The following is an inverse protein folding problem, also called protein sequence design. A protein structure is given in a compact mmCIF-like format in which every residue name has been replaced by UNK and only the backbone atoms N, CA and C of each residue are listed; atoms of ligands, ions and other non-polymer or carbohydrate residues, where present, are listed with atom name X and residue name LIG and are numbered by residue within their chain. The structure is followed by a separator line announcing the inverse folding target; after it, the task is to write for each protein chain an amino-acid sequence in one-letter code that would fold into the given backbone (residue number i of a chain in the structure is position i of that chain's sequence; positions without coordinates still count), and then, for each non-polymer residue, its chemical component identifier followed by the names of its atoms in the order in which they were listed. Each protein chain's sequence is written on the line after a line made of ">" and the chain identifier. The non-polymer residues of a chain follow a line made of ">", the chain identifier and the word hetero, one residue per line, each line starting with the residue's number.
data_IF_701155985219
#
_entry.id   IF_701155985219
#
_cell.length_a   1.000
_cell.length_b   1.000
_cell.length_c   1.000
_cell.angle_alpha   90.00
_cell.angle_beta   90.00
_cell.angle_gamma   90.00
#
_symmetry.space_group_name_H-M   'P 1'
#
loop_
_entity.id
_entity.type
_entity.pdbx_description
1 polymer ?
#
# COMPACT_ATOMS: atom_id res chain seq x y z
N UNK A 1 17.93 5.83 6.89
CA UNK A 1 19.10 5.38 6.69
C UNK A 1 18.55 4.06 5.99
N UNK A 2 19.61 3.91 4.92
CA UNK A 2 19.43 2.34 3.94
C UNK A 2 19.28 1.26 4.72
N UNK A 3 18.84 0.32 4.45
CA UNK A 3 19.04 -1.02 5.55
C UNK A 3 20.66 -1.74 5.11
N UNK A 4 21.32 -1.38 3.93
CA UNK A 4 22.78 -1.71 4.09
C UNK A 4 23.69 -0.92 4.93
N UNK A 5 23.38 0.21 5.10
CA UNK A 5 24.04 1.06 5.73
C UNK A 5 24.03 1.01 7.20
N UNK A 6 22.86 0.71 7.91
CA UNK A 6 22.16 0.20 8.74
C UNK A 6 23.21 -1.01 9.27
N UNK A 7 22.93 -1.92 8.59
CA UNK A 7 23.50 -3.28 8.90
C UNK A 7 25.01 -2.85 9.38
N UNK A 8 25.76 -2.18 8.26
CA UNK A 8 27.66 -1.80 8.73
C UNK A 8 26.90 -1.47 9.72
N UNK A 9 26.74 -0.48 10.40
CA UNK A 9 26.78 0.57 11.71
C UNK A 9 26.37 -0.41 12.45
N UNK A 10 25.52 -1.64 12.49
CA UNK A 10 25.40 -2.21 13.60
C UNK A 10 26.01 -3.20 14.00
N UNK A 11 26.58 -4.08 12.84
CA UNK A 11 28.18 -4.78 12.43
C UNK A 11 29.50 -3.93 13.51
N UNK A 12 29.54 -2.54 13.19
CA UNK A 12 30.51 -1.96 13.93
C UNK A 12 30.40 -1.86 15.33
N UNK A 13 28.97 -2.14 16.11
CA UNK A 13 28.83 -1.96 17.12
C UNK A 13 28.87 -3.10 17.52
N UNK A 14 28.98 -4.58 17.07
CA UNK A 14 28.98 -5.86 17.12
C UNK A 14 30.75 -6.05 17.50
N UNK A 15 31.49 -5.39 16.62
CA UNK A 15 33.03 -5.37 16.63
C UNK A 15 33.63 -4.78 18.20
N UNK A 16 32.90 -3.50 18.55
CA UNK A 16 33.00 -2.95 19.86
C UNK A 16 32.55 -4.10 20.76
N UNK A 17 31.58 -4.37 21.32
CA UNK A 17 30.70 -5.71 22.11
C UNK A 17 31.64 -6.61 21.89
N UNK A 18 32.36 -7.23 20.99
CA UNK A 18 33.08 -8.41 21.05
C UNK A 18 34.51 -8.56 22.14
N UNK A 19 34.85 -6.75 21.49
CA UNK A 19 36.19 -6.09 22.38
C UNK A 19 36.42 -6.12 23.58
N UNK A 20 34.68 -5.70 24.10
CA UNK A 20 34.13 -5.60 25.64
C UNK A 20 33.97 -7.50 26.28
N UNK A 21 34.72 -7.92 25.77
CA UNK A 21 34.64 -9.92 26.15
C UNK A 21 33.18 -10.43 25.82
N UNK A 22 32.63 -10.03 24.78
CA UNK A 22 30.57 -10.42 24.96
C UNK A 22 30.86 -11.59 23.62
N UNK A 23 31.55 -12.20 22.88
CA UNK A 23 31.69 -12.90 21.59
C UNK A 23 30.02 -13.31 21.27
N UNK A 24 29.41 -13.84 22.26
CA UNK A 24 28.28 -14.58 22.10
C UNK A 24 26.95 -13.31 21.82
N UNK A 25 27.54 -12.11 22.46
CA UNK A 25 26.31 -11.18 22.32
C UNK A 25 26.60 -9.96 20.85
N UNK A 26 27.92 -10.00 20.61
CA UNK A 26 28.32 -9.61 19.46
C UNK A 26 27.98 -10.47 18.38
N UNK A 27 27.89 -12.43 17.76
CA UNK A 27 27.27 -12.66 17.03
C UNK A 27 26.22 -12.79 17.05
N UNK A 28 25.21 -12.33 17.94
CA UNK A 28 23.47 -12.05 17.87
C UNK A 28 23.29 -11.03 16.86
N UNK A 29 24.01 -9.80 17.61
CA UNK A 29 24.27 -8.34 16.66
C UNK A 29 24.97 -8.89 14.65
N UNK A 30 25.79 -9.46 15.00
CA UNK A 30 26.01 -9.66 13.25
C UNK A 30 24.86 -10.44 12.48
N UNK A 31 24.42 -12.02 13.21
CA UNK A 31 23.23 -12.05 12.52
C UNK A 31 22.04 -11.35 12.24
N UNK A 32 21.90 -10.38 12.91
CA UNK A 32 20.56 -9.60 12.90
C UNK A 32 21.22 -8.80 11.99
N UNK A 33 22.41 -7.79 12.15
CA UNK A 33 22.66 -6.84 10.82
C UNK A 33 22.72 -7.20 9.84
N UNK A 34 23.25 -8.52 9.19
CA UNK A 34 23.22 -9.18 7.85
C UNK A 34 21.81 -9.52 7.40
N UNK A 35 21.11 -9.73 8.40
CA UNK A 35 19.65 -9.96 7.50
C UNK A 35 19.07 -8.76 7.39
N UNK A 36 18.75 -7.82 8.34
CA UNK A 36 18.50 -6.57 7.96
C UNK A 36 19.51 -5.76 6.61
N UNK A 37 20.87 -5.84 6.68
CA UNK A 37 21.64 -5.69 5.27
C UNK A 37 21.16 -6.38 3.57
N UNK A 38 20.58 -7.44 4.02
CA UNK A 38 19.42 -8.19 2.72
C UNK A 38 19.06 -7.53 2.14
N UNK A 39 17.64 -6.22 2.74
CA UNK A 39 17.14 -5.40 2.14
C UNK A 39 17.92 -4.62 1.21
N UNK A 40 19.01 -4.00 1.04
CA UNK A 40 20.05 -3.19 0.65
C UNK A 40 19.63 -1.79 0.31
N UNK A 41 19.48 -1.33 -0.71
CA UNK A 41 19.01 -0.05 -0.73
C UNK A 41 17.83 0.52 -0.23
N UNK A 42 17.10 -0.46 0.42
CA UNK A 42 15.48 0.05 1.05
C UNK A 42 15.85 0.76 2.12
N UNK A 43 15.18 1.88 2.11
CA UNK A 43 14.87 2.43 3.94
C UNK A 43 14.42 1.09 5.04
N UNK A 44 15.73 1.96 6.20
CA UNK A 44 14.90 0.73 7.17
C UNK A 44 13.27 0.96 7.32
N UNK A 45 12.90 2.02 7.24
CA UNK A 45 11.47 2.67 7.59
C UNK A 45 10.68 2.05 6.52
N UNK A 46 10.73 1.68 5.25
CA UNK A 46 10.00 0.39 4.55
C UNK A 46 10.22 -0.71 5.34
N UNK A 47 11.40 -1.45 5.24
CA UNK A 47 11.71 -2.79 5.67
C UNK A 47 11.11 -3.34 6.93
N UNK A 48 11.08 -2.50 8.07
CA UNK A 48 10.41 -3.22 8.90
C UNK A 48 8.75 -2.98 9.21
N UNK A 49 7.91 -2.37 8.32
CA UNK A 49 6.68 -2.80 8.16
C UNK A 49 6.42 -3.80 7.11
N UNK A 50 7.18 -4.08 6.26
CA UNK A 50 7.25 -5.06 5.20
C UNK A 50 7.79 -6.52 6.05
N UNK A 51 8.44 -6.52 7.09
CA UNK A 51 8.67 -8.25 7.62
C UNK A 51 7.58 -7.88 8.64
N UNK A 52 7.19 -7.33 9.66
CA UNK A 52 5.93 -7.14 10.18
C UNK A 52 4.42 -7.69 9.38
N UNK A 53 4.31 -6.80 8.12
CA UNK A 53 3.09 -7.68 7.31
C UNK A 53 3.68 -9.52 6.93
N UNK A 54 4.43 -9.28 6.74
CA UNK A 54 5.06 -11.08 6.09
C UNK A 54 4.76 -11.64 7.25
N UNK A 55 5.16 -11.64 8.88
CA UNK A 55 5.16 -11.87 9.51
C UNK A 55 3.50 -12.34 9.97
N UNK A 56 2.61 -11.53 9.93
CA UNK A 56 1.69 -11.17 10.28
C UNK A 56 0.38 -12.24 9.26
N UNK A 57 0.90 -12.30 8.07
CA UNK A 57 0.84 -13.09 6.78
C UNK A 57 1.02 -14.52 6.89
N UNK A 58 2.12 -15.12 7.69
CA UNK A 58 2.38 -16.66 8.06
C UNK A 58 1.98 -16.77 8.98
N UNK A 59 1.28 -16.19 10.52
CA UNK A 59 1.04 -16.09 11.43
C UNK A 59 2.52 -16.84 12.42
N UNK A 60 2.77 -16.00 12.03
CA UNK A 60 4.51 -16.47 13.47
C UNK A 60 4.37 -15.98 14.78
N UNK A 61 4.69 -16.44 15.46
CA UNK A 61 4.47 -16.48 17.30
C UNK A 61 5.67 -14.68 17.06
N UNK A 62 5.10 -14.19 17.85
CA UNK A 62 5.86 -12.59 17.99
C UNK A 62 7.08 -13.57 19.17
N UNK A 63 8.23 -13.67 19.12
CA UNK A 63 9.41 -14.00 19.71
C UNK A 63 10.63 -13.70 19.46
N UNK A 64 11.48 -13.31 20.29
CA UNK A 64 12.74 -12.54 19.90
C UNK A 64 13.86 -13.12 20.88
N UNK A 65 15.35 -12.60 20.39
CA UNK A 65 16.22 -13.29 20.85
C UNK A 65 16.66 -12.31 22.14
N UNK A 66 16.19 -12.53 23.24
CA UNK A 66 16.45 -11.55 24.76
C UNK A 66 17.16 -11.00 25.07
N UNK A 67 18.79 -11.11 24.34
CA UNK A 67 20.13 -10.31 23.96
C UNK A 67 20.26 -9.06 23.31
N UNK A 68 19.13 -9.44 22.47
CA UNK A 68 19.09 -8.33 21.20
C UNK A 68 18.55 -6.86 21.30
N UNK A 69 17.22 -7.20 22.11
CA UNK A 69 16.82 -6.21 22.72
C UNK A 69 17.51 -4.93 23.44
N UNK A 70 18.46 -5.54 24.53
CA UNK A 70 19.08 -4.66 25.45
C UNK A 70 20.19 -4.09 24.15
N UNK A 71 20.55 -4.81 23.42
CA UNK A 71 21.67 -3.91 22.50
C UNK A 71 21.34 -3.07 22.00
N UNK A 72 20.46 -3.20 20.97
CA UNK A 72 19.54 -2.41 20.55
C UNK A 72 18.93 -1.25 20.98
N UNK A 73 18.54 -1.41 22.22
CA UNK A 73 17.85 -0.21 22.58
C UNK A 73 19.71 0.71 24.03
N UNK A 74 20.61 0.15 23.49
CA UNK A 74 21.82 0.89 24.11
C UNK A 74 22.36 1.55 23.03
N UNK A 75 22.68 0.39 21.90
CA UNK A 75 23.12 1.35 20.45
C UNK A 75 21.74 2.39 20.40
N UNK A 76 20.61 2.45 20.64
CA UNK A 76 19.90 3.22 20.49
C UNK A 76 20.05 5.43 21.12
N UNK A 77 20.46 4.51 22.26
CA UNK A 77 20.76 5.76 23.12
C UNK A 77 21.73 6.33 22.95
N UNK A 78 22.91 5.18 22.49
CA UNK A 78 24.38 6.05 22.05
C UNK A 78 24.11 7.30 20.55
N UNK A 79 23.67 6.87 19.98
CA UNK A 79 23.29 7.49 18.41
C UNK A 79 22.16 8.44 19.06
N UNK A 80 21.30 8.46 20.11
CA UNK A 80 20.35 9.61 20.36
C UNK A 80 21.58 11.08 20.61
N UNK A 81 21.85 10.00 21.96
CA UNK A 81 23.27 11.30 22.49
C UNK A 81 24.29 11.69 21.35
N UNK A 82 24.56 11.30 20.17
CA UNK A 82 25.39 11.71 19.06
C UNK A 82 24.62 12.79 18.22
N UNK A 83 23.34 12.83 18.60
CA UNK A 83 22.77 13.80 17.31
C UNK A 83 22.71 13.25 16.37
N UNK A 84 22.51 11.42 16.27
CA UNK A 84 22.68 10.72 14.83
C UNK A 84 21.12 10.83 14.30
N UNK A 85 20.78 11.09 13.24
CA UNK A 85 19.17 10.43 12.74
C UNK A 85 18.52 8.90 12.39
N UNK A 86 20.15 8.01 12.85
CA UNK A 86 19.99 6.34 12.94
C UNK A 86 19.08 6.30 14.13
N UNK A 87 18.86 6.85 14.92
CA UNK A 87 18.10 6.69 16.32
C UNK A 87 16.79 5.74 15.37
N UNK A 88 15.80 6.85 14.71
CA UNK A 88 14.66 6.55 14.66
C UNK A 88 14.16 5.36 14.06
N UNK A 89 15.76 4.61 13.22
CA UNK A 89 15.70 3.34 12.59
C UNK A 89 16.00 2.54 13.31
N UNK A 90 16.74 2.89 14.61
CA UNK A 90 16.91 2.09 15.88
C UNK A 90 15.49 0.99 16.49
N UNK A 91 14.82 2.81 16.53
CA UNK A 91 13.28 3.10 17.25
C UNK A 91 12.23 2.08 16.05
N UNK A 92 12.46 2.23 14.60
CA UNK A 92 11.26 1.39 14.15
C UNK A 92 11.67 0.24 13.81
N UNK A 93 13.04 -0.85 14.46
CA UNK A 93 13.54 -1.90 13.99
C UNK A 93 13.29 -2.65 15.83
N UNK A 94 13.48 -1.52 17.06
CA UNK A 94 13.11 -2.63 18.10
C UNK A 94 11.12 -3.08 18.58
N UNK A 95 10.55 -2.28 17.42
CA UNK A 95 9.25 -3.09 17.01
C UNK A 95 9.45 -4.44 16.69
N UNK A 96 9.88 -4.53 15.97
CA UNK A 96 10.44 -6.21 15.85
C UNK A 96 10.59 -7.22 16.87
N UNK A 97 10.89 -6.14 17.66
CA UNK A 97 11.51 -7.33 19.18
C UNK A 97 10.25 -7.17 19.83
N UNK A 98 9.01 -7.14 19.44
CA UNK A 98 7.66 -7.08 20.18
C UNK A 98 7.39 -8.34 20.91
N UNK A 99 7.27 -9.24 21.99
CA UNK A 99 6.74 -10.40 22.01
C UNK A 99 7.81 -11.04 23.01
N UNK A 100 7.25 -12.49 23.50
CA UNK A 100 7.85 -13.29 23.73
C UNK A 100 9.43 -13.21 23.70
N UNK A 101 10.54 -13.78 25.11
CA UNK A 101 11.86 -13.48 24.77
C UNK A 101 12.44 -15.42 24.69
N UNK A 102 13.17 -15.57 23.44
CA UNK A 102 13.52 -17.18 23.28
C UNK A 102 15.00 -16.71 22.88
N UNK A 103 15.73 -18.19 23.70
CA UNK A 103 17.05 -18.38 22.92
C UNK A 103 17.15 -18.85 21.65
N UNK A 104 17.48 -17.80 20.84
CA UNK A 104 17.62 -18.92 19.01
C UNK A 104 17.97 -16.72 18.36
N UNK A 105 18.89 -16.88 17.88
CA UNK A 105 19.24 -15.55 17.34
C UNK A 105 19.61 -16.21 15.91
N UNK A 106 19.92 -16.93 15.67
CA UNK A 106 19.83 -17.93 14.34
C UNK A 106 18.67 -18.03 13.64
N UNK A 107 17.74 -18.49 13.70
CA UNK A 107 15.99 -18.72 13.71
C UNK A 107 15.49 -17.39 13.75
N UNK A 108 15.63 -16.44 14.43
CA UNK A 108 15.05 -14.78 14.32
C UNK A 108 15.95 -14.65 12.86
N UNK A 109 17.35 -14.24 12.88
CA UNK A 109 17.88 -13.39 11.81
C UNK A 109 17.41 -14.49 10.15
N UNK A 110 17.11 -15.62 10.43
CA UNK A 110 16.45 -16.41 9.28
C UNK A 110 15.00 -15.85 8.65
N UNK A 111 14.46 -15.98 9.82
CA UNK A 111 12.78 -15.25 9.45
C UNK A 111 12.90 -13.84 9.20
N UNK A 112 14.13 -13.40 9.41
CA UNK A 112 13.92 -11.75 8.75
C UNK A 112 14.26 -11.87 7.64
N UNK A 113 15.23 -13.14 7.25
CA UNK A 113 16.25 -12.70 5.87
C UNK A 113 13.92 -13.19 4.77
N UNK A 114 13.81 -14.05 5.48
CA UNK A 114 12.94 -14.98 4.51
C UNK A 114 11.52 -13.92 4.47
N UNK A 115 11.68 -12.86 5.21
CA UNK A 115 10.50 -11.85 5.31
C UNK A 115 11.01 -10.39 4.39
N UNK A 116 12.03 -10.48 4.33
CA UNK A 116 12.60 -9.51 3.18
C UNK A 116 12.52 -9.94 2.31
N UNK A 117 13.12 -11.43 1.54
CA UNK A 117 12.84 -12.02 0.23
C UNK A 117 11.58 -12.02 -0.16
N UNK A 118 11.12 -12.68 1.06
CA UNK A 118 9.48 -12.47 0.25
C UNK A 118 8.70 -11.76 -0.41
N UNK A 119 7.79 -12.46 -1.72
CA UNK A 119 7.58 -11.79 -2.92
C UNK A 119 5.94 -10.97 -2.09
N UNK A 120 6.27 -9.80 -2.41
CA UNK A 120 5.22 -8.48 -1.99
C UNK A 120 3.76 -9.22 -1.97
N UNK A 121 2.66 -9.03 -0.46
CA UNK A 121 1.75 -9.73 -0.02
C UNK A 121 0.81 -9.83 -1.49
N UNK A 122 0.35 -10.26 -2.22
CA UNK A 122 -1.18 -10.49 -3.34
C UNK A 122 -1.85 -9.26 -2.88
N UNK A 123 -1.98 -8.31 -2.66
CA UNK A 123 -3.43 -7.24 -2.49
C UNK A 123 -4.83 -8.26 -3.00
N UNK A 124 -5.08 -9.30 -2.13
CA UNK A 124 -6.34 -9.82 -1.83
C UNK A 124 -7.42 -8.49 -2.41
N UNK A 125 -7.55 -8.60 -3.67
CA UNK A 125 -8.78 -7.79 -4.31
C UNK A 125 -9.92 -8.03 -3.14
N UNK A 126 -10.64 -7.37 -2.72
CA UNK A 126 -11.81 -7.35 -1.73
C UNK A 126 -12.72 -7.62 -3.01
N UNK A 127 -13.34 -8.43 -2.92
CA UNK A 127 -14.48 -8.53 -3.92
C UNK A 127 -15.42 -7.62 -3.93
N UNK A 128 -16.01 -6.75 -4.69
CA UNK A 128 -16.61 -5.50 -4.19
C UNK A 128 -17.85 -6.35 -3.47
N UNK A 129 -18.28 -6.08 -2.64
CA UNK A 129 -19.45 -5.42 -2.00
C UNK A 129 -20.59 -4.74 -2.63
N UNK A 130 -20.47 -4.97 -3.76
CA UNK A 130 -21.22 -4.15 -4.76
C UNK A 130 -22.99 -4.27 -4.17
N UNK A 131 -23.62 -3.05 -4.52
CA UNK A 131 -25.09 -3.32 -4.51
C UNK A 131 -25.55 -3.98 -5.92
N UNK A 132 -26.44 -4.75 -6.25
CA UNK A 132 -27.33 -5.49 -7.10
C UNK A 132 -26.61 -5.07 -8.42
N UNK A 133 -26.33 -6.03 -8.83
CA UNK A 133 -25.44 -5.63 -9.97
C UNK A 133 -26.21 -5.37 -11.30
N UNK A 134 -27.71 -6.07 -10.82
CA UNK A 134 -28.32 -5.89 -11.88
C UNK A 134 -29.64 -4.35 -11.83
N UNK A 135 -29.13 -3.60 -10.72
CA UNK A 135 -29.27 -2.23 -10.44
C UNK A 135 -28.84 -1.53 -11.35
N UNK A 136 -27.27 -1.72 -11.00
CA UNK A 136 -26.24 -0.81 -11.31
C UNK A 136 -26.12 -0.85 -12.79
N UNK A 137 -26.53 -2.16 -13.12
CA UNK A 137 -26.56 -2.29 -14.93
C UNK A 137 -28.28 -1.03 -15.72
N UNK A 138 -29.04 -1.26 -14.93
CA UNK A 138 -29.90 -0.64 -15.44
C UNK A 138 -30.09 1.10 -15.26
N UNK A 139 -29.51 1.20 -13.99
CA UNK A 139 -28.94 2.77 -13.86
C UNK A 139 -28.22 2.98 -15.43
N UNK A 140 -26.95 2.45 -15.60
CA UNK A 140 -26.04 2.79 -16.83
C UNK A 140 -26.87 2.60 -18.08
N UNK A 141 -27.63 1.66 -18.18
CA UNK A 141 -28.21 1.23 -19.97
C UNK A 141 -29.38 2.91 -19.56
N UNK A 142 -29.76 3.43 -18.14
CA UNK A 142 -30.90 4.48 -18.66
C UNK A 142 -30.10 5.72 -19.21
N UNK A 143 -28.78 5.70 -18.75
CA UNK A 143 -27.82 6.91 -19.22
C UNK A 143 -27.38 6.78 -20.48
N UNK A 144 -27.21 5.67 -21.05
CA UNK A 144 -27.10 5.16 -22.23
C UNK A 144 -28.32 5.85 -23.32
N UNK A 145 -29.42 5.09 -22.89
CA UNK A 145 -30.73 5.11 -23.45
C UNK A 145 -31.16 6.73 -23.86
N UNK A 146 -31.31 7.34 -22.58
CA UNK A 146 -31.20 8.86 -22.63
C UNK A 146 -30.04 9.82 -22.83
N UNK A 147 -29.36 9.46 -23.06
CA UNK A 147 -27.76 10.10 -23.57
C UNK A 147 -28.14 11.40 -24.11
N UNK A 148 -28.80 11.84 -24.82
CA UNK A 148 -29.42 13.15 -25.83
C UNK A 148 -30.46 13.58 -25.09
N UNK A 149 -31.32 13.12 -23.89
CA UNK A 149 -32.33 13.73 -23.24
C UNK A 149 -31.85 14.37 -22.10
N UNK A 150 -31.54 15.76 -21.93
CA UNK A 150 -30.86 16.06 -21.17
C UNK A 150 -31.42 16.18 -19.73
N UNK A 151 -33.13 15.99 -20.01
CA UNK A 151 -33.92 16.27 -18.50
C UNK A 151 -34.03 14.35 -17.76
N UNK A 152 -34.30 13.18 -18.57
CA UNK A 152 -34.66 12.15 -18.39
C UNK A 152 -32.72 11.85 -17.66
N UNK A 153 -31.52 12.59 -18.62
CA UNK A 153 -29.82 11.67 -18.02
C UNK A 153 -29.89 12.93 -16.78
N UNK A 154 -30.31 13.73 -16.36
CA UNK A 154 -29.96 14.74 -15.00
C UNK A 154 -30.87 14.34 -14.17
N UNK A 155 -32.08 13.63 -14.52
CA UNK A 155 -32.68 12.63 -13.28
C UNK A 155 -32.00 11.41 -12.98
N UNK A 156 -31.70 10.80 -13.90
CA UNK A 156 -30.14 9.87 -13.82
C UNK A 156 -29.71 9.77 -12.75
N UNK A 157 -28.99 10.52 -13.13
CA UNK A 157 -27.42 11.00 -12.26
C UNK A 157 -27.71 11.79 -11.22
N UNK A 158 -29.00 12.33 -10.79
CA UNK A 158 -29.52 13.00 -9.16
C UNK A 158 -29.98 11.72 -8.47
N UNK A 159 -30.58 10.15 -9.15
CA UNK A 159 -30.92 9.35 -8.13
C UNK A 159 -29.34 8.70 -8.35
N UNK A 160 -28.54 8.47 -9.10
CA UNK A 160 -27.11 7.60 -8.59
C UNK A 160 -26.46 8.50 -7.50
N UNK A 161 -26.65 9.97 -7.96
CA UNK A 161 -26.21 10.41 -6.77
C UNK A 161 -26.72 10.46 -5.24
N UNK A 162 -27.82 10.43 -5.50
CA UNK A 162 -28.84 10.43 -4.21
C UNK A 162 -28.84 8.68 -4.01
N UNK A 163 -28.20 7.95 -4.46
CA UNK A 163 -28.27 6.27 -4.09
C UNK A 163 -27.20 5.85 -3.52
N UNK A 164 -26.34 7.02 -2.70
CA UNK A 164 -25.04 6.58 -2.40
C UNK A 164 -24.22 5.51 -2.67
N UNK A 165 -24.35 5.25 -3.76
CA UNK A 165 -23.39 4.49 -4.29
C UNK A 165 -21.83 4.23 -3.98
N UNK A 166 -21.58 3.07 -3.64
CA UNK A 166 -19.56 2.75 -3.43
C UNK A 166 -19.40 3.45 -4.59
N UNK A 167 -17.85 3.85 -4.36
CA UNK A 167 -17.01 4.26 -5.70
C UNK A 167 -16.97 3.10 -6.83
N UNK A 168 -16.62 1.98 -6.87
CA UNK A 168 -16.41 1.10 -7.55
C UNK A 168 -17.77 0.64 -8.62
N UNK A 169 -19.48 1.01 -7.69
CA UNK A 169 -20.46 0.79 -8.85
C UNK A 169 -20.24 1.69 -9.35
N UNK A 170 -19.98 3.13 -8.95
CA UNK A 170 -20.06 4.05 -10.47
C UNK A 170 -18.77 4.15 -11.14
N UNK A 171 -17.39 3.60 -10.77
CA UNK A 171 -16.93 3.12 -12.02
C UNK A 171 -17.27 1.93 -12.60
N UNK A 172 -18.41 1.15 -12.39
CA UNK A 172 -18.89 0.40 -13.42
C UNK A 172 -19.81 0.78 -14.28
N UNK A 173 -20.41 1.90 -13.69
CA UNK A 173 -21.39 2.93 -14.31
C UNK A 173 -20.79 3.48 -15.53
N UNK A 174 -19.70 4.17 -14.81
CA UNK A 174 -18.53 4.92 -16.03
C UNK A 174 -17.99 4.30 -16.76
N UNK A 175 -17.72 3.28 -16.87
CA UNK A 175 -17.31 2.11 -17.67
C UNK A 175 -18.08 1.99 -18.87
N UNK A 176 -19.23 1.40 -18.09
CA UNK A 176 -20.83 0.64 -19.51
C UNK A 176 -21.12 2.20 -20.41
N UNK A 177 -21.21 3.49 -19.81
CA UNK A 177 -21.70 4.68 -20.21
C UNK A 177 -20.48 5.12 -21.40
N UNK A 178 -19.55 5.35 -20.95
CA UNK A 178 -17.98 5.36 -21.63
C UNK A 178 -17.74 4.74 -22.81
N UNK A 179 -17.73 3.27 -22.75
CA UNK A 179 -16.80 2.44 -23.04
C UNK A 179 -15.61 2.20 -22.77
N UNK A 180 -15.21 2.66 -22.20
CA UNK A 180 -13.38 2.54 -21.47
C UNK A 180 -13.26 2.16 -20.35
N UNK A 181 -12.39 1.43 -19.86
CA UNK A 181 -11.67 0.87 -18.74
C UNK A 181 -10.64 2.17 -18.03
N UNK A 182 -11.34 3.39 -18.06
CA UNK A 182 -10.65 4.26 -17.61
C UNK A 182 -10.63 4.39 -16.08
N UNK A 183 -9.70 4.53 -15.56
CA UNK A 183 -9.37 4.57 -13.72
C UNK A 183 -9.39 6.08 -13.25
N UNK A 184 -10.62 6.32 -12.33
CA UNK A 184 -10.88 6.95 -11.64
C UNK A 184 -10.60 7.25 -10.14
N UNK A 185 -9.83 8.48 -10.20
CA UNK A 185 -9.63 8.59 -8.55
C UNK A 185 -10.18 9.22 -7.79
N UNK A 186 -11.58 9.59 -7.62
CA UNK A 186 -12.95 10.03 -6.82
C UNK A 186 -14.33 9.10 -7.53
N UNK A 187 -15.17 9.28 -6.61
CA UNK A 187 -16.76 9.08 -7.47
C UNK A 187 -17.08 10.50 -8.32
N UNK A 188 -16.43 11.44 -7.63
CA UNK A 188 -17.07 13.07 -8.51
C UNK A 188 -15.91 12.80 -9.88
N UNK A 189 -15.33 12.51 -9.68
CA UNK A 189 -14.34 11.96 -11.09
C UNK A 189 -15.52 11.38 -12.01
N UNK A 190 -15.80 10.06 -11.73
CA UNK A 190 -16.63 9.08 -12.64
C UNK A 190 -17.67 10.27 -13.17
N UNK A 191 -18.78 10.45 -12.08
CA UNK A 191 -19.58 11.39 -13.04
C UNK A 191 -19.44 12.68 -13.43
N UNK A 192 -18.34 13.11 -13.36
CA UNK A 192 -17.78 14.44 -14.12
C UNK A 192 -17.51 13.92 -15.23
N UNK A 193 -17.22 12.78 -15.84
CA UNK A 193 -16.57 12.39 -17.07
C UNK A 193 -18.04 11.69 -17.57
N UNK A 194 -19.03 10.92 -17.05
CA UNK A 194 -19.65 10.92 -17.43
C UNK A 194 -21.18 12.37 -17.96
N UNK A 195 -21.03 13.45 -17.19
CA UNK A 195 -21.49 14.45 -17.86
C UNK A 195 -21.05 14.78 -18.92
N UNK A 196 -19.20 15.03 -18.97
CA UNK A 196 -18.92 15.72 -20.14
C UNK A 196 -19.17 14.86 -21.43
N UNK A 197 -19.26 13.58 -21.02
CA UNK A 197 -19.26 12.74 -22.59
C UNK A 197 -20.52 12.99 -23.31
N UNK A 198 -21.34 13.10 -22.59
CA UNK A 198 -23.29 13.46 -22.87
C UNK A 198 -23.47 14.92 -23.68
N UNK A 199 -22.36 15.70 -22.78
CA UNK A 199 -21.83 16.88 -23.29
C UNK A 199 -21.40 16.83 -24.87
N UNK A 200 -20.49 15.74 -24.99
CA UNK A 200 -19.67 15.98 -26.07
C UNK A 200 -20.74 15.13 -27.40
N UNK A 201 -21.52 14.11 -26.68
CA UNK A 201 -22.73 13.57 -27.88
C UNK A 201 -23.92 14.46 -28.17
N UNK A 202 -24.01 15.47 -27.22
CA UNK A 202 -25.05 16.64 -27.56
C UNK A 202 -24.94 17.69 -28.64
N UNK A 203 -23.29 17.77 -28.38
CA UNK A 203 -22.64 18.55 -29.35
C UNK A 203 -22.42 18.27 -30.64
N UNK A 204 -22.26 16.99 -30.61
CA UNK A 204 -21.75 16.50 -31.76
C UNK A 204 -22.99 15.98 -33.08
N UNK A 205 -24.14 15.68 -32.05
CA UNK A 205 -25.43 15.37 -32.32
C UNK A 205 -26.01 16.67 -33.34
N UNK A 206 -25.69 17.94 -32.37
CA UNK A 206 -26.09 19.26 -32.83
C UNK A 206 -25.42 19.36 -33.99
N UNK A 207 -24.07 18.89 -34.61
CA UNK A 207 -23.40 19.10 -35.57
C UNK A 207 -23.68 18.23 -36.89
N UNK A 208 -24.09 17.09 -36.33
CA UNK A 208 -24.15 16.32 -37.56
C UNK A 208 -25.86 16.78 -38.10
N UNK A 209 -26.91 16.85 -37.47
CA UNK A 209 -27.80 17.71 -37.81
C UNK A 209 -27.96 19.04 -38.85
N UNK A 210 -26.91 20.01 -38.23
CA UNK A 210 -26.50 20.95 -39.33
C UNK A 210 -25.77 20.80 -40.67
N UNK A 211 -25.09 19.66 -40.58
CA UNK A 211 -24.53 19.09 -41.63
C UNK A 211 -25.67 18.81 -42.81
N UNK A 212 -26.25 17.77 -42.33
CA UNK A 212 -27.80 16.87 -42.40
C UNK A 212 -28.46 18.23 -43.67
N UNK A 213 -28.42 19.02 -43.32
CA UNK A 213 -29.43 20.05 -43.40
C UNK A 213 -28.80 21.20 -44.39
N UNK A 214 -27.53 20.96 -44.30
CA UNK A 214 -26.61 21.58 -45.64
C UNK A 214 -26.59 20.83 -46.48
N UNK A 215 -26.78 19.50 -46.32
CA UNK A 215 -26.57 18.46 -47.83
C UNK A 215 -27.38 18.24 -48.51
N UNK A 216 -28.90 19.15 -48.32
CA UNK A 216 -30.42 18.74 -49.06
C UNK A 216 -30.52 19.82 -49.48
#
# INVERSE_FOLDING_TARGET
>A
MKAREFGETLSSFADLIEEEGSAGRATNLRLFAEAIATAGELPVSKVVPAIQKHWKSVKRTAEYPCALAGQLTRIGSVLAAAGAKANSDCSAVLKLLAGEQVEGAKSFAADIKSAILAPPPVKKRRAPQGHDATAIEKLADRLVRHRLDNAEFDATIAEIAGAKLKKPDLVAIAHRFLGSDRSFKTAADALKAIKNRQLQDALQASRDRRIEKIAV
#
